data_IF_307628532861
#
_entry.id   IF_307628532861
#
_cell.length_a   1.000
_cell.length_b   1.000
_cell.length_c   1.000
_cell.angle_alpha   90.00
_cell.angle_beta   90.00
_cell.angle_gamma   90.00
#
_symmetry.space_group_name_H-M   'P 1'
#
loop_
_entity.id
_entity.type
_entity.pdbx_description
1 polymer ?
#
# COMPACT_ATOMS: atom_id res chain seq x y z
N UNK A 1 9.84 -0.73 19.64
CA UNK A 1 10.58 -0.08 20.41
C UNK A 1 10.35 1.51 20.57
N UNK A 2 10.59 2.34 21.68
CA UNK A 2 10.35 4.01 21.77
C UNK A 2 11.54 4.41 21.37
N UNK A 3 12.65 4.06 21.12
CA UNK A 3 13.57 4.33 20.32
C UNK A 3 13.67 4.47 18.86
N UNK A 4 12.70 3.46 17.99
CA UNK A 4 11.99 3.53 16.47
C UNK A 4 11.41 4.95 16.55
N UNK A 5 10.35 4.98 17.34
CA UNK A 5 9.40 5.47 17.75
C UNK A 5 10.07 7.29 17.26
N UNK A 6 11.25 7.38 18.63
CA UNK A 6 11.40 8.60 18.78
C UNK A 6 12.33 9.09 17.37
N UNK A 7 12.98 8.28 17.15
CA UNK A 7 13.93 8.36 15.64
C UNK A 7 13.21 8.67 14.68
N UNK A 8 12.12 8.09 14.25
CA UNK A 8 10.99 8.56 12.86
C UNK A 8 10.50 9.81 13.46
N UNK A 9 9.97 9.99 14.51
CA UNK A 9 9.68 12.23 14.47
C UNK A 9 11.07 12.86 14.73
N UNK A 10 11.98 12.62 14.81
CA UNK A 10 12.62 13.73 14.52
C UNK A 10 13.29 13.86 13.35
N UNK A 11 12.60 13.54 12.25
CA UNK A 11 12.89 14.30 10.49
C UNK A 11 14.54 14.24 10.17
N UNK A 12 14.93 13.40 10.08
CA UNK A 12 16.51 12.74 10.18
C UNK A 12 16.61 11.74 9.19
N UNK A 13 15.60 11.29 8.67
CA UNK A 13 15.71 10.91 6.90
C UNK A 13 15.91 11.80 5.98
N UNK A 14 17.14 11.45 5.23
CA UNK A 14 17.87 12.20 4.06
C UNK A 14 16.57 12.17 3.36
N UNK A 15 15.80 13.21 3.00
CA UNK A 15 14.82 13.67 1.50
C UNK A 15 14.72 13.03 0.77
N UNK A 16 16.28 12.12 0.16
CA UNK A 16 15.97 11.10 -0.99
C UNK A 16 17.33 10.76 -1.09
N UNK A 17 17.80 9.23 -1.78
CA UNK A 17 18.57 8.53 -1.85
C UNK A 17 18.25 7.07 -1.25
N UNK A 18 19.02 6.14 -2.46
CA UNK A 18 19.06 5.09 -1.84
C UNK A 18 18.50 4.19 -0.41
N UNK A 19 18.94 4.82 0.37
CA UNK A 19 18.69 4.29 1.62
C UNK A 19 17.22 4.63 2.09
N UNK A 20 17.04 5.91 1.95
CA UNK A 20 15.51 6.28 1.87
C UNK A 20 14.77 5.56 1.24
N UNK A 21 14.84 4.95 -0.10
CA UNK A 21 14.08 3.62 -0.81
C UNK A 21 13.70 3.08 -0.31
N UNK A 22 15.04 2.02 0.61
CA UNK A 22 15.21 0.91 0.72
C UNK A 22 14.21 0.86 2.65
N UNK A 23 14.41 2.00 3.38
CA UNK A 23 13.18 2.03 4.69
C UNK A 23 11.90 2.27 4.02
N UNK A 24 11.53 2.91 2.99
CA UNK A 24 10.46 3.02 2.58
C UNK A 24 9.77 2.02 2.07
N UNK A 25 10.69 0.91 1.33
CA UNK A 25 10.40 0.02 1.13
C UNK A 25 10.21 -1.09 1.89
N UNK A 26 10.63 -1.61 3.12
CA UNK A 26 10.89 -2.19 4.36
C UNK A 26 9.52 -1.67 4.89
N UNK A 27 9.26 -0.34 5.18
CA UNK A 27 8.25 -0.03 5.89
C UNK A 27 7.01 -0.55 5.46
N UNK A 28 6.51 -0.45 3.98
CA UNK A 28 5.66 -1.33 2.92
C UNK A 28 5.11 -2.63 3.13
N UNK A 29 6.32 -3.53 3.91
CA UNK A 29 6.23 -4.68 3.79
C UNK A 29 6.18 -4.99 5.36
N UNK A 30 6.45 -4.19 6.61
CA UNK A 30 6.22 -4.09 7.57
C UNK A 30 4.74 -4.01 8.05
N UNK A 31 4.14 -2.53 7.86
CA UNK A 31 2.97 -2.61 7.99
C UNK A 31 1.62 -3.36 7.39
N UNK A 32 0.86 -3.62 8.17
CA UNK A 32 -0.13 -4.76 7.76
C UNK A 32 0.54 -6.21 7.82
N UNK A 33 1.36 -6.48 7.75
CA UNK A 33 2.42 -8.12 7.91
C UNK A 33 2.76 -8.64 8.76
N UNK A 34 3.23 -7.79 9.76
CA UNK A 34 4.32 -8.28 10.62
C UNK A 34 2.66 -8.08 12.12
N UNK A 35 3.26 -9.37 12.66
CA UNK A 35 2.15 -9.56 14.16
C UNK A 35 1.94 -8.32 15.26
N UNK A 36 3.10 -8.21 15.72
CA UNK A 36 3.02 -6.29 15.57
C UNK A 36 2.58 -5.21 15.49
N UNK A 37 1.96 -5.45 13.98
CA UNK A 37 1.59 -4.24 12.80
C UNK A 37 0.32 -4.56 12.23
N UNK A 38 -0.63 -5.45 11.81
CA UNK A 38 -1.99 -5.90 11.79
C UNK A 38 -2.62 -4.70 11.12
N UNK A 39 -3.53 -4.72 10.13
CA UNK A 39 -3.91 -4.28 9.34
C UNK A 39 -5.09 -3.35 10.51
N UNK A 40 -5.72 -4.06 11.51
CA UNK A 40 -6.91 -3.62 12.82
C UNK A 40 -5.76 -2.66 13.65
N UNK A 41 -4.16 -2.88 13.76
CA UNK A 41 -3.68 -2.05 14.73
C UNK A 41 -2.94 -0.68 14.21
N UNK A 42 -3.04 -1.04 13.08
CA UNK A 42 -2.67 0.12 12.65
C UNK A 42 -3.15 1.62 12.86
N UNK A 43 -2.39 2.52 13.33
CA UNK A 43 -3.28 3.92 13.25
C UNK A 43 -3.64 4.77 11.45
N UNK A 44 -4.43 5.77 11.78
CA UNK A 44 -4.81 6.11 10.85
C UNK A 44 -3.62 6.84 10.21
N UNK A 45 -2.18 7.37 11.08
CA UNK A 45 -1.29 8.05 10.61
C UNK A 45 -0.18 7.38 9.95
N UNK A 46 -0.14 5.72 10.60
CA UNK A 46 0.52 4.83 9.95
C UNK A 46 -0.22 4.52 8.84
N UNK A 47 -1.34 3.96 8.70
CA UNK A 47 -1.91 4.06 7.18
C UNK A 47 -1.50 4.65 6.06
N UNK A 48 -1.58 5.71 6.52
CA UNK A 48 -1.09 7.18 5.34
C UNK A 48 0.26 7.20 5.56
N UNK A 49 1.10 6.83 6.02
CA UNK A 49 2.75 6.57 6.12
C UNK A 49 2.72 5.62 5.15
N UNK A 50 2.10 4.34 5.38
CA UNK A 50 2.31 3.29 4.33
C UNK A 50 1.67 3.93 3.00
N UNK A 51 0.74 4.04 2.38
CA UNK A 51 0.05 4.55 1.15
C UNK A 51 0.72 5.68 0.78
N UNK A 52 1.79 6.92 1.69
CA UNK A 52 3.14 7.61 1.40
C UNK A 52 4.06 6.83 0.59
N UNK A 53 4.53 5.94 1.13
CA UNK A 53 5.47 5.15 1.25
C UNK A 53 5.56 4.53 -0.01
N UNK A 54 4.16 3.52 -0.76
CA UNK A 54 3.49 3.10 -1.57
C UNK A 54 4.06 4.14 -2.98
N UNK A 55 3.41 4.96 -2.84
CA UNK A 55 3.72 6.10 -4.15
C UNK A 55 5.02 6.63 -4.13
N UNK A 56 5.37 7.47 -3.32
CA UNK A 56 7.07 7.54 -3.15
C UNK A 56 8.00 6.19 -3.96
N UNK A 57 7.71 5.00 -3.78
CA UNK A 57 8.62 4.15 -4.14
C UNK A 57 8.08 3.98 -6.00
N UNK A 58 6.61 3.98 -5.90
CA UNK A 58 6.47 3.57 -7.33
C UNK A 58 7.12 5.07 -8.22
N UNK A 59 7.00 6.31 -7.71
CA UNK A 59 7.34 7.33 -8.06
C UNK A 59 9.03 6.99 -8.42
N UNK A 60 9.27 6.38 -7.69
CA UNK A 60 11.22 6.13 -7.79
C UNK A 60 11.26 4.98 -8.96
N UNK A 61 10.35 4.03 -9.27
CA UNK A 61 10.50 3.38 -10.18
C UNK A 61 10.22 3.50 -11.59
N UNK A 62 9.12 4.87 -11.77
CA UNK A 62 8.78 5.46 -12.78
C UNK A 62 9.74 6.09 -13.51
N UNK A 63 10.04 7.02 -12.08
CA UNK A 63 11.62 7.96 -12.58
C UNK A 63 12.51 7.22 -13.24
N UNK A 64 13.30 6.20 -12.72
CA UNK A 64 14.06 5.03 -13.37
C UNK A 64 13.49 4.62 -14.37
N UNK A 65 12.78 4.70 -14.84
CA UNK A 65 12.56 3.87 -16.02
C UNK A 65 11.93 2.02 -15.86
N UNK A 66 11.53 1.83 -14.40
CA UNK A 66 11.47 0.21 -14.37
C UNK A 66 10.57 0.32 -15.25
N UNK A 67 10.12 -0.87 -16.19
CA UNK A 67 8.63 -0.43 -16.81
C UNK A 67 8.29 -1.72 -16.04
N UNK A 68 7.24 -2.66 -16.61
CA UNK A 68 6.42 -3.71 -15.69
C UNK A 68 7.49 -5.15 -15.31
N UNK A 69 7.73 -4.40 -13.73
CA UNK A 69 8.70 -5.64 -12.91
C UNK A 69 8.03 -6.15 -11.96
N UNK A 70 8.38 -6.89 -11.30
CA UNK A 70 7.83 -7.90 -9.75
C UNK A 70 7.46 -6.92 -8.97
N UNK A 71 8.27 -5.71 -8.51
CA UNK A 71 8.09 -4.67 -8.04
C UNK A 71 7.27 -3.97 -7.57
N UNK A 72 7.05 -3.24 -8.95
CA UNK A 72 5.91 -2.81 -9.09
C UNK A 72 4.67 -3.07 -8.90
N UNK A 73 4.53 -4.62 -9.54
CA UNK A 73 3.25 -4.81 -9.34
C UNK A 73 2.85 -5.28 -7.88
N UNK A 74 3.92 -5.72 -7.28
CA UNK A 74 3.64 -5.51 -5.81
C UNK A 74 3.68 -4.61 -4.76
N UNK A 75 4.22 -3.47 -5.07
CA UNK A 75 3.76 -2.05 -4.44
C UNK A 75 2.35 -1.72 -4.63
N UNK A 76 2.16 -1.79 -5.87
CA UNK A 76 0.87 -1.72 -6.64
C UNK A 76 -0.36 -2.43 -5.70
N UNK A 77 -0.04 -3.38 -5.53
CA UNK A 77 -0.88 -4.27 -4.72
C UNK A 77 -1.30 -3.96 -3.08
N UNK A 78 -0.14 -3.63 -2.51
CA UNK A 78 0.37 -2.71 -0.98
C UNK A 78 -0.71 -1.75 -1.16
N UNK A 79 -0.53 -0.76 -2.42
CA UNK A 79 -1.02 0.27 -2.37
C UNK A 79 -3.04 0.21 -2.62
N UNK A 80 -3.21 -0.35 -3.19
CA UNK A 80 -4.28 -1.36 -3.32
C UNK A 80 -5.47 -1.59 -1.86
N UNK A 81 -4.53 -2.17 -1.03
CA UNK A 81 -4.96 -2.59 0.22
C UNK A 81 -4.98 -1.61 1.30
N UNK A 82 -4.11 -0.40 0.96
CA UNK A 82 -4.13 0.67 1.51
C UNK A 82 -4.91 1.76 1.51
N UNK A 83 -5.59 2.06 0.43
CA UNK A 83 -6.89 2.37 0.09
C UNK A 83 -7.88 1.85 -0.16
N UNK A 84 -8.12 0.42 0.23
CA UNK A 84 -9.61 -0.36 0.56
C UNK A 84 -9.36 -0.42 1.79
N UNK A 85 -8.18 -0.27 3.01
CA UNK A 85 -8.58 -0.18 4.55
C UNK A 85 -8.94 1.33 4.25
N UNK A 86 -8.09 1.91 4.05
CA UNK A 86 -8.76 3.58 4.78
C UNK A 86 -10.12 4.06 3.93
N UNK A 87 -10.92 3.16 2.76
CA UNK A 87 -11.75 3.40 2.86
C UNK A 87 -13.14 2.47 3.42
N UNK A 88 -12.39 1.17 3.87
CA UNK A 88 -13.11 0.41 4.91
C UNK A 88 -13.64 1.94 6.12
N UNK A 89 -11.93 2.09 6.86
CA UNK A 89 -12.35 3.14 7.80
C UNK A 89 -13.34 4.38 7.91
N UNK A 90 -13.06 5.17 6.65
CA UNK A 90 -14.15 5.98 5.98
C UNK A 90 -15.34 5.62 6.10
N UNK A 91 -15.88 4.23 5.51
CA UNK A 91 -17.26 3.97 5.32
C UNK A 91 -18.29 3.86 7.16
N UNK A 92 -17.28 3.66 8.34
CA UNK A 92 -17.33 3.47 9.46
C UNK A 92 -18.19 4.54 10.05
N UNK A 93 -17.41 5.61 9.32
CA UNK A 93 -17.75 7.28 9.61
C UNK A 93 -18.80 7.97 8.92
N UNK A 94 -19.53 7.11 8.03
CA UNK A 94 -20.40 7.51 7.24
C UNK A 94 -19.65 8.18 5.67
N UNK A 95 -18.65 8.23 5.49
CA UNK A 95 -18.17 8.81 4.37
C UNK A 95 -17.68 7.74 3.05
N UNK A 96 -18.32 8.00 1.77
CA UNK A 96 -17.95 6.96 1.22
C UNK A 96 -16.98 7.60 0.40
N UNK A 97 -15.53 7.92 -0.35
CA UNK A 97 -14.79 8.42 -1.14
C UNK A 97 -14.45 7.62 -2.12
N UNK A 98 -15.34 8.34 -3.79
CA UNK A 98 -14.88 7.16 -4.61
C UNK A 98 -14.12 7.60 -5.32
N UNK A 99 -13.44 8.73 -5.13
CA UNK A 99 -12.02 8.54 -6.06
C UNK A 99 -10.77 8.02 -5.37
N UNK A 100 -10.93 7.37 -3.73
CA UNK A 100 -10.26 6.48 -3.77
C UNK A 100 -10.54 5.07 -3.55
N UNK A 101 -11.95 4.66 -3.96
CA UNK A 101 -12.10 3.21 -4.41
C UNK A 101 -11.31 3.17 -6.04
N UNK A 102 -11.93 4.35 -6.72
CA UNK A 102 -11.46 4.31 -8.15
C UNK A 102 -10.23 4.46 -8.23
N UNK A 103 -9.27 5.01 -7.49
CA UNK A 103 -7.52 4.76 -7.50
C UNK A 103 -7.08 3.41 -7.07
N UNK A 104 -8.00 2.47 -6.02
CA UNK A 104 -7.90 1.31 -5.50
C UNK A 104 -8.40 0.26 -6.77
N UNK A 105 -9.08 0.45 -7.26
CA UNK A 105 -9.85 -0.22 -8.63
C UNK A 105 -8.47 -0.24 -9.54
N UNK A 106 -7.70 0.77 -9.79
CA UNK A 106 -6.80 1.37 -10.71
C UNK A 106 -5.51 0.61 -10.61
N UNK A 107 -5.30 0.52 -9.15
CA UNK A 107 -4.04 0.00 -8.78
C UNK A 107 -3.72 -1.50 -8.82
N UNK A 108 -5.03 -2.02 -8.79
CA UNK A 108 -5.09 -3.54 -8.51
C UNK A 108 -5.20 -4.42 -10.00
N UNK A 109 -5.92 -3.46 -10.90
CA UNK A 109 -6.07 -3.92 -12.77
C UNK A 109 -4.36 -4.14 -13.24
N UNK A 110 -4.05 -2.28 -12.44
CA UNK A 110 -2.33 -2.73 -12.85
C UNK A 110 -1.63 -3.56 -12.32
N UNK A 111 -1.85 -4.15 -10.90
CA UNK A 111 -0.77 -5.08 -10.39
C UNK A 111 -1.35 -6.41 -11.27
N UNK A 112 -2.65 -6.20 -11.17
CA UNK A 112 -2.96 -8.01 -12.12
C UNK A 112 -1.98 -7.75 -13.22
N UNK A 113 -2.29 -7.31 -14.35
CA UNK A 113 -1.38 -6.77 -15.63
C UNK A 113 -0.15 -6.98 -15.34
N UNK A 114 1.00 -6.76 -14.40
CA UNK A 114 2.10 -6.37 -13.95
C UNK A 114 2.39 -8.44 -13.67
N UNK A 115 1.50 -8.58 -13.00
CA UNK A 115 1.78 -9.75 -11.83
C UNK A 115 1.21 -10.90 -12.20
N UNK A 116 0.77 -11.25 -13.67
CA UNK A 116 -0.26 -12.33 -14.26
C UNK A 116 1.00 -13.43 -14.61
N UNK A 117 2.06 -13.68 -14.89
CA UNK A 117 2.23 -14.61 -14.94
C UNK A 117 3.53 -14.83 -13.57
N UNK A 118 2.99 -14.07 -12.26
CA UNK A 118 3.87 -14.90 -11.32
C UNK A 118 3.49 -15.29 -11.14
N UNK A 119 3.60 -16.71 -10.63
CA UNK A 119 2.73 -18.12 -10.20
C UNK A 119 2.80 -17.95 -8.52
N UNK A 120 3.84 -17.12 -8.13
CA UNK A 120 4.18 -16.89 -6.28
C UNK A 120 3.15 -15.42 -5.95
N UNK A 121 2.67 -14.71 -7.26
CA UNK A 121 1.61 -13.53 -6.69
C UNK A 121 0.42 -13.68 -7.06
N UNK A 122 0.05 -15.17 -7.23
CA UNK A 122 -1.85 -15.18 -7.87
C UNK A 122 -2.41 -15.45 -6.46
N UNK A 123 -2.15 -16.21 -5.44
CA UNK A 123 -2.95 -15.92 -4.43
C UNK A 123 -3.11 -14.53 -3.50
N UNK A 124 -2.23 -13.58 -4.06
CA UNK A 124 -2.41 -12.52 -3.19
C UNK A 124 -3.34 -11.22 -4.17
N UNK A 125 -3.25 -11.78 -5.42
CA UNK A 125 -4.17 -11.34 -6.26
C UNK A 125 -5.48 -11.54 -6.51
N UNK A 126 -5.79 -12.63 -6.13
CA UNK A 126 -6.82 -12.98 -5.95
C UNK A 126 -7.69 -12.84 -4.38
N UNK A 127 -7.22 -12.40 -3.89
CA UNK A 127 -7.54 -12.14 -2.46
C UNK A 127 -7.70 -10.67 -2.71
N UNK A 128 -6.72 -9.56 -2.99
CA UNK A 128 -7.51 -8.52 -3.80
C UNK A 128 -8.59 -8.21 -3.97
N UNK A 129 -8.86 -9.26 -5.30
CA UNK A 129 -9.73 -9.02 -5.93
C UNK A 129 -11.06 -9.45 -5.41
N UNK A 130 -11.15 -10.46 -4.30
CA UNK A 130 -12.07 -10.51 -3.59
C UNK A 130 -12.65 -9.38 -2.19
N UNK A 131 -11.39 -8.66 -1.62
CA UNK A 131 -11.31 -7.35 -1.10
C UNK A 131 -11.90 -6.38 -1.55
N UNK A 132 -11.94 -5.92 -3.21
CA UNK A 132 -12.41 -4.85 -3.69
C UNK A 132 -14.10 -5.30 -4.19
N UNK A 133 -14.29 -6.47 -4.25
CA UNK A 133 -15.95 -7.05 -4.19
C UNK A 133 -16.68 -6.78 -3.20
N UNK A 134 -16.24 -7.42 -1.99
CA UNK A 134 -16.78 -7.01 -0.88
C UNK A 134 -17.18 -5.82 -0.56
N UNK A 135 -15.77 -4.54 -0.53
CA UNK A 135 -16.52 -3.05 -0.53
C UNK A 135 -17.29 -2.79 -1.96
N UNK A 136 -17.58 -2.97 -2.93
CA UNK A 136 -18.09 -2.61 -3.97
C UNK A 136 -19.10 -2.85 -3.47
N UNK A 137 -19.71 -4.74 -2.82
CA UNK A 137 -21.15 -4.77 -2.56
C UNK A 137 -21.60 -4.40 -1.07
N UNK A 138 -20.46 -3.42 -0.46
CA UNK A 138 -21.28 -2.78 0.64
C UNK A 138 -21.36 -1.28 0.45
N UNK A 139 -20.47 -0.97 -0.88
CA UNK A 139 -20.99 0.49 -1.27
C UNK A 139 -22.37 0.54 -1.98
N UNK A 140 -23.12 -0.41 -2.86
CA UNK A 140 -23.96 -0.70 -3.13
C UNK A 140 -25.37 -0.34 -2.04
#
# INVERSE_FOLDING_TARGET
PSSVAQWLAGQHLPAQGQVVVQLKTRLIWLLGHDDSFTWHELSQEMLEWKEKCCRDVLQVLDTLRFGHCRMKGLILLELHRSLCEKQKRNKLNGLVDQVTLDEARSALTSARSILQYDAAAQTELNLGTQEQLQLESITT
#
